data_IF_821006291999
#
_entry.id   IF_821006291999
#
_cell.length_a   1.000
_cell.length_b   1.000
_cell.length_c   1.000
_cell.angle_alpha   90.00
_cell.angle_beta   90.00
_cell.angle_gamma   90.00
#
_symmetry.space_group_name_H-M   'P 1'
#
loop_
_entity.id
_entity.type
_entity.pdbx_description
1 polymer ?
#
# COMPACT_ATOMS: atom_id res chain seq x y z
N UNK A 1 26.51 6.61 -7.17
CA UNK A 1 25.58 4.90 -6.84
C UNK A 1 23.93 5.00 -6.73
N UNK A 2 23.82 4.45 -7.93
CA UNK A 2 22.17 3.91 -8.90
C UNK A 2 21.91 3.10 -6.91
N UNK A 3 20.53 3.65 -7.57
CA UNK A 3 19.59 3.65 -6.34
C UNK A 3 19.35 1.95 -6.72
N UNK A 4 19.57 0.93 -6.00
CA UNK A 4 19.30 -0.50 -5.48
C UNK A 4 17.78 -0.82 -5.79
N UNK A 5 17.15 -0.77 -7.12
CA UNK A 5 15.49 -0.89 -7.47
C UNK A 5 15.26 -2.07 -6.80
N UNK A 6 14.97 -1.40 -5.64
CA UNK A 6 13.68 -2.21 -4.51
C UNK A 6 12.94 -3.00 -5.07
N UNK A 7 12.90 -4.36 -5.11
CA UNK A 7 10.98 -4.84 -5.70
C UNK A 7 9.94 -4.20 -5.85
N UNK A 8 9.12 -3.60 -6.63
CA UNK A 8 8.72 -2.72 -6.44
C UNK A 8 6.96 -3.22 -5.78
N UNK A 9 7.46 -4.23 -5.48
CA UNK A 9 5.99 -5.16 -4.72
C UNK A 9 6.32 -4.93 -3.44
N UNK A 10 7.24 -4.72 -2.70
CA UNK A 10 8.11 -4.60 -1.69
C UNK A 10 7.65 -3.58 -1.28
N UNK A 11 7.15 -3.44 -0.02
CA UNK A 11 6.76 -2.38 0.92
C UNK A 11 7.60 -1.64 2.14
N UNK A 12 7.75 -0.57 2.12
CA UNK A 12 9.32 -0.29 3.14
C UNK A 12 8.72 0.10 4.18
N UNK A 13 9.12 -0.03 5.53
CA UNK A 13 8.66 0.12 6.56
C UNK A 13 7.82 1.95 6.57
N UNK A 14 8.44 2.76 6.21
CA UNK A 14 8.22 4.05 5.86
C UNK A 14 7.14 4.03 5.33
N UNK A 15 6.69 3.76 3.94
CA UNK A 15 5.45 3.38 3.29
C UNK A 15 4.44 2.73 4.38
N UNK A 16 4.76 1.49 4.96
CA UNK A 16 3.92 0.98 5.72
C UNK A 16 3.23 1.65 6.91
N UNK A 17 4.34 2.29 7.64
CA UNK A 17 3.93 3.32 8.28
C UNK A 17 2.50 4.66 7.96
N UNK A 18 2.56 4.82 6.57
CA UNK A 18 1.48 5.79 6.44
C UNK A 18 0.15 4.84 6.02
N UNK A 19 0.77 3.79 5.45
CA UNK A 19 -0.58 2.53 5.40
C UNK A 19 -1.37 2.30 6.08
N UNK A 20 -0.60 1.47 7.38
CA UNK A 20 -1.00 0.94 8.21
C UNK A 20 -2.37 1.71 9.01
N UNK A 21 -2.59 2.38 9.46
CA UNK A 21 -3.35 3.46 9.98
C UNK A 21 -4.76 3.58 9.63
N UNK A 22 -4.72 3.21 8.36
CA UNK A 22 -5.44 3.86 6.99
C UNK A 22 -6.76 2.28 6.63
N UNK A 23 -5.72 1.23 7.34
CA UNK A 23 -6.52 -0.18 7.43
C UNK A 23 -7.60 0.19 8.43
N UNK A 24 -8.87 -1.27 7.70
CA UNK A 24 -10.28 -1.21 8.72
C UNK A 24 -9.02 -2.20 9.86
N UNK A 25 -9.83 -2.55 10.37
CA UNK A 25 -9.60 -3.24 11.79
C UNK A 25 -9.92 -4.84 11.08
N UNK A 26 -9.12 -5.77 11.45
CA UNK A 26 -9.92 -6.99 10.95
C UNK A 26 -11.13 -7.73 11.83
N UNK A 27 -12.00 -7.87 11.28
CA UNK A 27 -13.27 -8.81 11.85
C UNK A 27 -12.52 -10.16 12.96
N UNK A 28 -13.66 -9.86 14.25
CA UNK A 28 -13.03 -10.93 15.12
C UNK A 28 -13.05 -12.42 14.81
N UNK A 29 -12.04 -13.14 15.01
CA UNK A 29 -11.75 -14.29 14.51
C UNK A 29 -13.00 -15.02 14.90
N UNK A 30 -13.77 -15.66 14.24
CA UNK A 30 -14.73 -16.48 14.21
C UNK A 30 -14.83 -18.23 14.63
N UNK A 31 -13.30 -18.56 14.24
CA UNK A 31 -12.89 -19.61 14.12
C UNK A 31 -11.70 -20.17 14.67
N UNK A 32 -11.10 -20.82 15.46
CA UNK A 32 -9.99 -20.87 15.49
C UNK A 32 -8.76 -22.19 14.60
N UNK A 33 -8.24 -21.44 14.01
CA UNK A 33 -7.78 -21.96 12.50
C UNK A 33 -6.44 -20.85 11.95
N UNK A 34 -5.82 -21.66 10.80
CA UNK A 34 -4.67 -20.96 10.45
C UNK A 34 -4.76 -18.97 10.80
N UNK A 35 -3.58 -18.66 11.15
CA UNK A 35 -3.38 -17.10 11.21
C UNK A 35 -3.68 -16.53 9.80
N UNK A 36 -4.45 -15.28 9.88
CA UNK A 36 -4.42 -14.20 9.08
C UNK A 36 -3.38 -13.77 8.14
N UNK A 37 -2.85 -13.80 7.03
CA UNK A 37 -2.15 -13.21 6.13
C UNK A 37 -1.88 -11.79 7.05
N UNK A 38 -0.53 -11.35 7.28
CA UNK A 38 -0.32 -9.75 7.63
C UNK A 38 -0.69 -8.81 6.79
N UNK A 39 -1.34 -7.87 6.99
CA UNK A 39 -2.02 -6.77 5.94
C UNK A 39 -0.90 -6.10 5.41
N UNK A 40 0.57 -6.23 5.67
CA UNK A 40 1.82 -5.42 4.88
C UNK A 40 2.09 -6.96 3.85
N UNK A 41 1.70 -8.16 4.41
CA UNK A 41 2.30 -9.39 3.43
C UNK A 41 1.14 -9.43 1.96
N UNK A 42 -0.19 -9.39 2.69
CA UNK A 42 -1.15 -8.85 1.48
C UNK A 42 -0.64 -8.00 0.68
N UNK A 43 -0.47 -6.79 1.01
CA UNK A 43 -0.35 -6.03 -0.13
C UNK A 43 0.81 -5.79 -1.06
N UNK A 44 1.83 -6.59 -0.06
CA UNK A 44 3.16 -6.71 -1.25
C UNK A 44 2.54 -7.63 -2.77
N UNK A 45 1.91 -8.61 -2.18
CA UNK A 45 1.48 -9.69 -2.90
C UNK A 45 -0.01 -8.81 -4.09
N UNK A 46 -0.60 -8.09 -3.61
CA UNK A 46 -1.55 -7.17 -4.30
C UNK A 46 -0.67 -6.53 -5.20
N UNK A 47 0.30 -5.66 -5.02
CA UNK A 47 1.41 -5.14 -5.64
C UNK A 47 1.98 -6.01 -7.01
N UNK A 48 2.30 -6.94 -6.23
CA UNK A 48 2.91 -8.32 -7.56
C UNK A 48 2.51 -8.16 -8.26
N UNK A 49 0.82 -8.76 -8.02
CA UNK A 49 -0.20 -8.92 -9.11
C UNK A 49 -0.44 -7.78 -10.18
N UNK A 50 -0.50 -6.82 -9.42
CA UNK A 50 -0.44 -5.33 -10.06
C UNK A 50 0.25 -5.21 -11.25
N UNK A 51 1.43 -5.29 -10.89
CA UNK A 51 2.57 -5.23 -11.36
C UNK A 51 3.30 -6.00 -12.49
N UNK A 52 2.76 -7.31 -12.24
CA UNK A 52 3.27 -8.55 -13.20
C UNK A 52 1.98 -8.36 -14.39
N UNK A 53 0.85 -8.32 -14.19
CA UNK A 53 -0.44 -8.96 -14.81
C UNK A 53 -0.43 -9.91 -14.65
N UNK A 54 -0.30 -11.00 -13.91
CA UNK A 54 -0.13 -12.37 -13.47
C UNK A 54 -2.11 -12.76 -12.95
N UNK A 55 -2.81 -13.50 -13.76
CA UNK A 55 -3.38 -14.04 -12.79
C UNK A 55 -3.37 -14.39 -11.13
N UNK A 56 -4.82 -14.17 -10.31
CA UNK A 56 -4.31 -14.21 -9.00
C UNK A 56 -4.24 -15.95 -8.54
N UNK A 57 -5.21 -16.46 -8.94
CA UNK A 57 -4.29 -17.97 -8.75
C UNK A 57 -2.70 -18.71 -9.01
N UNK A 58 -2.16 -17.72 -9.69
CA UNK A 58 -0.50 -18.08 -9.95
C UNK A 58 0.35 -17.06 -9.34
N UNK A 59 -0.39 -16.80 -8.20
CA UNK A 59 0.42 -15.74 -7.41
C UNK A 59 1.32 -17.03 -6.53
N UNK A 60 2.92 -17.03 -6.80
CA UNK A 60 3.85 -17.68 -6.14
C UNK A 60 3.33 -18.17 -4.63
N UNK A 61 3.49 -18.90 -4.07
CA UNK A 61 3.04 -18.81 -2.71
C UNK A 61 4.35 -18.71 -1.60
N UNK A 62 5.48 -18.92 -2.12
CA UNK A 62 7.23 -19.27 -1.98
C UNK A 62 7.41 -17.69 -0.98
N UNK A 63 6.90 -16.70 -1.86
CA UNK A 63 6.67 -14.96 -1.72
C UNK A 63 6.71 -14.48 -0.47
N UNK A 64 5.28 -15.73 0.25
CA UNK A 64 5.12 -15.41 1.61
C UNK A 64 3.85 -14.60 1.96
N UNK A 65 3.27 -14.45 0.56
CA UNK A 65 2.09 -13.14 0.34
C UNK A 65 0.54 -13.73 0.74
N UNK A 66 1.03 -15.03 0.79
CA UNK A 66 -0.60 -15.60 1.08
C UNK A 66 -1.01 -16.10 -0.43
N UNK A 67 -2.46 -16.13 -0.22
CA UNK A 67 -2.83 -16.86 -1.70
C UNK A 67 -3.34 -15.30 -2.46
N UNK A 68 -3.14 -15.32 -3.54
CA UNK A 68 -3.66 -14.41 -4.39
C UNK A 68 -5.58 -14.18 -4.27
N UNK A 69 -5.85 -15.09 -4.22
CA UNK A 69 -7.49 -14.92 -3.76
C UNK A 69 -7.85 -14.31 -1.91
N UNK A 70 -6.65 -14.44 -1.31
CA UNK A 70 -6.69 -13.54 -0.24
C UNK A 70 -6.15 -12.18 -0.37
N UNK A 71 -5.20 -12.11 -1.40
CA UNK A 71 -4.93 -10.15 -1.92
C UNK A 71 -6.08 -10.15 -2.73
N UNK A 72 -6.73 -10.50 -3.68
CA UNK A 72 -7.85 -10.17 -3.82
C UNK A 72 -8.89 -9.70 -2.99
N UNK A 73 -9.18 -10.64 -2.10
CA UNK A 73 -10.33 -10.30 -1.19
C UNK A 73 -9.94 -9.36 -0.54
N UNK A 74 -8.56 -8.72 -0.30
CA UNK A 74 -7.86 -7.87 0.74
C UNK A 74 -7.95 -6.18 0.08
N UNK A 75 -7.64 -6.65 -1.31
CA UNK A 75 -7.94 -5.35 -2.22
C UNK A 75 -9.37 -4.83 -2.53
N UNK A 76 -10.08 -5.53 -2.57
CA UNK A 76 -11.42 -5.62 -2.39
C UNK A 76 -11.64 -4.70 -1.07
N UNK A 77 -11.97 -5.50 0.18
CA UNK A 77 -12.13 -4.34 1.21
C UNK A 77 -11.74 -3.88 1.43
N UNK A 78 -10.37 -3.30 0.83
CA UNK A 78 -9.54 -2.16 1.24
C UNK A 78 -10.19 -1.01 0.41
N UNK A 79 -10.91 -1.88 -0.95
CA UNK A 79 -11.51 -0.30 -1.44
C UNK A 79 -12.77 -0.05 -0.84
N UNK A 80 -13.79 -0.99 -1.11
CA UNK A 80 -14.88 -0.51 -0.01
C UNK A 80 -14.57 0.44 1.41
N UNK A 81 -13.66 0.05 1.56
CA UNK A 81 -13.17 1.26 3.10
C UNK A 81 -12.92 2.55 2.91
N UNK A 82 -12.41 2.48 1.57
CA UNK A 82 -11.83 4.02 0.68
C UNK A 82 -10.70 4.13 0.93
N UNK A 83 -9.66 2.60 1.82
CA UNK A 83 -8.31 2.92 1.87
C UNK A 83 -7.24 3.69 0.99
N UNK A 84 -7.51 3.66 -0.35
CA UNK A 84 -6.95 4.14 -1.30
C UNK A 84 -7.38 5.68 -1.60
N UNK A 85 -8.79 6.30 -1.73
CA UNK A 85 -8.79 7.79 -1.49
C UNK A 85 -8.60 8.24 -0.29
N UNK A 86 -8.12 8.14 1.36
CA UNK A 86 -7.39 8.32 2.07
C UNK A 86 -6.01 8.61 1.81
N UNK A 87 -5.82 7.46 1.30
CA UNK A 87 -3.82 7.76 1.09
C UNK A 87 -3.22 8.59 0.12
N UNK A 88 -4.34 8.80 -1.44
CA UNK A 88 -4.07 10.16 -2.05
C UNK A 88 -4.35 10.96 -1.24
N UNK A 89 -5.13 11.39 -0.88
CA UNK A 89 -5.71 12.22 0.45
C UNK A 89 -4.29 13.01 0.62
N UNK A 90 -3.08 12.21 1.52
CA UNK A 90 -2.93 12.04 2.85
C UNK A 90 -1.17 12.32 1.61
N UNK A 91 -0.82 11.75 0.98
CA UNK A 91 0.38 11.82 -0.32
C UNK A 91 0.48 13.37 -0.62
N UNK A 92 -1.06 13.68 -1.28
CA UNK A 92 -1.44 15.21 -2.22
C UNK A 92 -1.16 16.57 -0.80
N UNK A 93 -1.52 16.13 0.51
CA UNK A 93 -1.19 17.01 1.72
C UNK A 93 0.02 17.10 2.29
N UNK A 94 0.89 15.72 2.28
CA UNK A 94 2.31 15.77 2.21
C UNK A 94 3.23 16.54 1.38
N UNK A 95 2.70 16.48 0.17
CA UNK A 95 2.91 17.07 -1.32
C UNK A 95 2.99 18.53 -1.13
N UNK A 96 1.88 19.13 -0.85
CA UNK A 96 1.73 20.34 -0.73
C UNK A 96 2.06 20.84 0.27
N UNK A 97 2.22 20.36 1.65
CA UNK A 97 3.44 20.98 2.40
C UNK A 97 4.62 21.22 3.04
N UNK A 98 5.15 20.45 1.64
CA UNK A 98 6.55 20.41 1.28
C UNK A 98 6.80 21.85 0.30
N UNK A 99 5.69 21.89 -0.73
CA UNK A 99 6.25 23.00 -1.67
C UNK A 99 5.95 24.22 -0.69
N UNK A 100 4.90 24.61 0.07
CA UNK A 100 4.52 25.69 0.83
C UNK A 100 6.04 25.77 1.75
N UNK A 101 6.89 24.98 1.85
CA UNK A 101 8.28 25.77 2.61
C UNK A 101 9.11 26.32 1.48
N UNK A 102 8.56 26.05 0.45
CA UNK A 102 9.42 27.21 -0.81
C UNK A 102 8.55 28.39 -1.00
N UNK A 103 8.70 29.73 -0.09
CA UNK A 103 8.04 30.95 -0.78
C UNK A 103 8.91 31.18 -2.16
N UNK A 104 8.23 31.28 -3.13
CA UNK A 104 8.53 31.50 -4.27
C UNK A 104 8.94 32.77 -4.32
N UNK A 105 10.05 33.11 -4.50
CA UNK A 105 10.02 34.49 -4.30
C UNK A 105 9.52 35.81 -5.47
N UNK A 106 8.61 36.70 -4.80
CA UNK A 106 7.39 37.24 -5.53
C UNK A 106 8.60 38.50 -6.00
N UNK A 107 8.54 38.08 -7.42
CA UNK A 107 9.25 39.27 -8.28
C UNK A 107 8.53 40.85 -8.15
N UNK A 108 9.00 41.36 -7.02
CA UNK A 108 8.33 42.58 -7.19
C UNK A 108 9.23 43.30 -8.40
N UNK A 109 8.50 44.50 -9.35
CA UNK A 109 9.04 45.55 -10.34
C UNK A 109 9.56 44.80 -11.35
N UNK A 110 8.87 45.09 -12.36
CA UNK A 110 8.39 46.65 -12.92
C UNK A 110 7.19 46.69 -13.62
#
# INVERSE_FOLDING_TARGET
MGKRQSRPWIVSGELWSLIEPLLPEPPPKQVEGRPRVPDRQALCGILFVLHTGIQWEYLPQELGFGSGMTCWRRLAAWNEAGVWDQLHRLLLNKLRSKNHRHPKPIRQGQ
#
